data_IF_234348757341
#
_entry.id   IF_234348757341
#
_cell.length_a   1.000
_cell.length_b   1.000
_cell.length_c   1.000
_cell.angle_alpha   90.00
_cell.angle_beta   90.00
_cell.angle_gamma   90.00
#
_symmetry.space_group_name_H-M   'P 1'
#
loop_
_entity.id
_entity.type
_entity.pdbx_description
1 polymer ?
#
# COMPACT_ATOMS: atom_id res chain seq x y z
N UNK A 1 17.57 2.59 -14.55
CA UNK A 1 15.52 2.34 -14.69
C UNK A 1 15.12 2.90 -14.07
N UNK A 2 13.74 3.47 -14.78
CA UNK A 2 12.52 3.70 -14.33
C UNK A 2 11.76 2.89 -13.52
N UNK A 3 11.11 3.32 -12.41
CA UNK A 3 9.91 3.02 -11.66
C UNK A 3 9.11 3.49 -11.76
N UNK A 4 7.52 2.73 -11.38
CA UNK A 4 6.86 3.44 -11.26
C UNK A 4 6.16 3.00 -9.92
N UNK A 5 5.73 4.16 -9.19
CA UNK A 5 5.55 3.28 -7.59
C UNK A 5 4.12 3.84 -7.82
N UNK A 6 3.22 2.56 -7.99
CA UNK A 6 1.49 2.93 -7.32
C UNK A 6 1.51 2.91 -5.89
N UNK A 7 0.75 3.97 -5.32
CA UNK A 7 0.55 4.25 -4.04
C UNK A 7 -1.17 4.48 -3.94
N UNK A 8 -1.80 3.40 -3.40
CA UNK A 8 -2.99 3.01 -2.60
C UNK A 8 -3.10 3.49 -1.42
N UNK A 9 -4.29 3.98 -0.79
CA UNK A 9 -4.83 4.04 0.31
C UNK A 9 -5.87 3.75 0.51
N UNK A 10 -6.09 2.81 1.37
CA UNK A 10 -7.14 1.82 2.04
C UNK A 10 -6.74 1.71 3.13
N UNK A 11 -8.48 0.58 3.54
CA UNK A 11 -8.06 -0.11 5.45
C UNK A 11 -7.39 -1.38 5.12
N UNK A 12 -7.23 -2.12 6.44
CA UNK A 12 -6.63 -2.93 7.19
C UNK A 12 -7.67 -3.79 6.61
N UNK A 13 -9.03 -3.96 6.11
CA UNK A 13 -9.21 -5.08 5.85
C UNK A 13 -9.31 -5.72 4.31
N UNK A 14 -9.07 -5.03 3.76
CA UNK A 14 -8.88 -4.97 2.01
C UNK A 14 -7.29 -4.99 1.56
N UNK A 15 -6.84 -4.56 2.58
CA UNK A 15 -5.24 -4.29 2.46
C UNK A 15 -4.52 -6.02 1.53
N UNK A 16 -4.79 -7.19 2.52
CA UNK A 16 -4.11 -8.17 1.84
C UNK A 16 -4.80 -8.54 0.48
N UNK A 17 -6.06 -8.31 0.05
CA UNK A 17 -6.81 -8.64 -1.07
C UNK A 17 -6.29 -7.60 -2.29
N UNK A 18 -6.12 -6.42 -1.60
CA UNK A 18 -5.42 -5.76 -2.87
C UNK A 18 -3.86 -5.79 -2.91
N UNK A 19 -3.05 -6.02 -1.97
CA UNK A 19 -1.69 -6.48 -2.31
C UNK A 19 -1.36 -7.95 -3.15
N UNK A 20 -2.45 -8.70 -2.97
CA UNK A 20 -2.42 -9.97 -3.86
C UNK A 20 -2.99 -10.00 -5.17
N UNK A 21 -3.58 -8.63 -5.25
CA UNK A 21 -3.64 -8.16 -6.82
C UNK A 21 -2.90 -7.64 -7.35
N UNK A 22 -1.98 -6.67 -6.90
CA UNK A 22 -0.60 -6.06 -7.35
C UNK A 22 0.22 -6.76 -7.70
N UNK A 23 0.50 -7.82 -6.64
CA UNK A 23 1.50 -9.14 -6.96
C UNK A 23 1.24 -10.02 -8.35
N UNK A 24 -0.23 -10.21 -8.20
CA UNK A 24 -0.88 -11.25 -9.10
C UNK A 24 -0.75 -10.11 -10.64
N UNK A 25 -1.18 -8.72 -10.49
CA UNK A 25 -0.82 -8.02 -11.97
C UNK A 25 0.51 -7.11 -12.19
N UNK A 26 1.72 -8.08 -11.71
CA UNK A 26 3.21 -8.07 -12.36
C UNK A 26 3.86 -7.19 -11.46
N UNK A 27 3.76 -6.65 -9.92
CA UNK A 27 4.24 -5.85 -8.97
C UNK A 27 5.81 -6.38 -8.44
N UNK A 28 6.84 -6.07 -8.95
CA UNK A 28 8.22 -5.93 -8.37
C UNK A 28 8.01 -6.47 -7.32
N UNK A 29 7.52 -5.57 -6.47
CA UNK A 29 7.84 -5.47 -4.93
C UNK A 29 6.46 -4.94 -4.18
N UNK A 30 5.73 -4.86 -3.03
CA UNK A 30 4.75 -4.38 -2.56
C UNK A 30 5.13 -3.94 -1.32
N UNK A 31 5.29 -2.56 -0.43
CA UNK A 31 5.19 -2.57 0.59
C UNK A 31 3.75 -2.13 0.83
N UNK A 32 3.88 -2.43 2.45
CA UNK A 32 2.34 -1.66 3.58
C UNK A 32 2.86 -1.53 4.48
N UNK A 33 2.43 -0.07 4.15
CA UNK A 33 2.57 0.87 5.84
C UNK A 33 1.10 0.44 6.64
N UNK A 34 1.33 -0.40 7.43
CA UNK A 34 0.23 -0.20 8.71
C UNK A 34 -0.13 0.11 10.11
N UNK A 35 -0.93 1.31 10.16
CA UNK A 35 -0.65 2.39 11.72
C UNK A 35 -1.37 0.48 12.42
N UNK A 36 -2.37 -0.02 12.40
CA UNK A 36 -2.39 -1.25 13.38
C UNK A 36 -1.22 -2.19 13.87
N UNK A 37 -0.74 -2.40 12.72
CA UNK A 37 0.35 -3.68 12.63
C UNK A 37 1.13 -3.17 13.70
N UNK A 38 2.03 -1.70 13.35
CA UNK A 38 2.88 -0.87 14.37
C UNK A 38 2.30 -1.27 15.38
N UNK A 39 0.76 -0.52 16.15
CA UNK A 39 0.25 -0.33 17.30
C UNK A 39 0.51 -2.42 18.18
N UNK A 40 0.04 -3.12 17.22
CA UNK A 40 -0.12 -4.37 17.42
C UNK A 40 1.50 -4.66 17.98
N UNK A 41 2.67 -4.48 17.38
CA UNK A 41 3.94 -4.99 17.79
C UNK A 41 4.21 -4.30 18.70
N UNK A 42 4.18 -3.00 18.99
CA UNK A 42 4.60 -2.28 20.17
C UNK A 42 3.38 -2.58 21.72
N UNK A 43 2.40 -2.99 21.58
CA UNK A 43 1.80 -3.94 22.65
C UNK A 43 2.16 -4.99 23.42
N UNK A 44 2.55 -5.96 22.26
CA UNK A 44 3.02 -7.26 22.52
C UNK A 44 3.66 -7.30 24.25
N UNK A 45 3.31 -8.08 24.85
CA UNK A 45 3.64 -8.40 26.49
C UNK A 45 5.36 -8.69 25.97
N UNK A 46 5.70 -7.98 26.62
CA UNK A 46 7.85 -8.25 26.87
C UNK A 46 8.40 -7.39 25.43
N UNK A 47 7.87 -6.67 24.56
CA UNK A 47 8.06 -5.74 23.38
C UNK A 47 9.28 -4.94 24.30
N UNK A 48 10.32 -5.18 23.36
CA UNK A 48 11.44 -3.74 23.74
C UNK A 48 11.27 -2.36 22.75
N UNK A 49 10.43 -2.84 22.13
CA UNK A 49 9.90 -1.89 20.94
C UNK A 49 9.21 -0.66 21.63
N UNK A 50 9.32 0.84 21.35
CA UNK A 50 8.84 1.87 22.15
C UNK A 50 8.84 2.99 20.75
N UNK A 51 7.06 3.99 21.08
CA UNK A 51 6.88 5.04 20.62
C UNK A 51 6.19 5.58 21.17
N UNK A 52 6.39 7.16 21.57
CA UNK A 52 5.84 7.57 22.09
C UNK A 52 4.13 8.12 21.42
N UNK A 53 3.62 8.51 22.60
CA UNK A 53 1.82 8.47 22.35
C UNK A 53 1.30 9.40 21.37
N UNK A 54 2.25 10.33 21.12
CA UNK A 54 2.00 11.20 20.10
C UNK A 54 2.59 11.20 18.83
N UNK A 55 2.99 10.24 18.55
CA UNK A 55 3.49 9.28 17.49
C UNK A 55 2.34 8.28 16.84
N UNK A 56 2.06 7.15 17.81
CA UNK A 56 0.75 6.37 17.37
C UNK A 56 -0.46 7.19 17.32
N UNK A 57 -0.89 8.37 17.94
CA UNK A 57 -1.55 8.88 17.21
C UNK A 57 -1.83 9.71 16.29
N UNK A 58 -0.69 9.75 15.80
CA UNK A 58 -0.38 10.63 14.53
C UNK A 58 -1.01 9.51 13.14
N UNK A 59 -0.28 8.04 13.86
CA UNK A 59 -0.64 7.49 12.40
C UNK A 59 -1.60 7.25 11.56
N UNK A 60 -2.87 7.72 12.12
CA UNK A 60 -4.10 7.67 11.52
C UNK A 60 -4.80 5.97 11.35
N UNK A 61 -5.36 5.85 10.79
CA UNK A 61 -5.91 4.28 10.38
C UNK A 61 -5.68 3.90 8.76
N UNK A 62 -5.01 4.48 8.06
CA UNK A 62 -5.70 4.07 7.23
C UNK A 62 -4.37 3.55 6.22
N UNK A 63 -4.29 2.28 5.31
CA UNK A 63 -3.41 1.16 4.89
C UNK A 63 -2.74 2.50 3.99
N UNK A 64 -1.23 2.28 3.86
CA UNK A 64 -0.56 2.77 2.26
C UNK A 64 -0.02 1.59 1.93
N UNK A 65 -0.62 1.16 0.40
CA UNK A 65 0.01 0.41 0.13
C UNK A 65 0.27 1.14 -1.29
N UNK A 66 2.15 0.48 -1.34
CA UNK A 66 3.12 1.09 -2.08
C UNK A 66 3.62 -0.62 -3.37
N UNK A 67 3.30 -0.07 -4.64
CA UNK A 67 3.69 -1.40 -5.31
C UNK A 67 4.43 -1.08 -6.74
N UNK A 68 5.44 -1.58 -7.16
CA UNK A 68 6.88 -0.91 -7.93
C UNK A 68 6.64 -1.69 -9.22
N UNK A 69 6.25 -1.00 -9.99
CA UNK A 69 6.50 -1.91 -11.49
C UNK A 69 7.70 -1.03 -12.27
N UNK A 70 7.88 -1.95 -13.19
CA UNK A 70 9.50 -1.16 -14.00
C UNK A 70 8.51 -0.50 -15.70
N UNK A 71 9.47 0.77 -15.42
CA UNK A 71 8.81 1.95 -16.32
C UNK A 71 8.64 1.94 -17.58
N UNK A 72 8.18 0.78 -18.15
CA UNK A 72 8.32 0.30 -19.69
C UNK A 72 6.95 0.23 -19.62
N UNK A 73 6.13 0.24 -19.03
CA UNK A 73 4.25 -0.18 -18.71
C UNK A 73 3.94 1.35 -19.46
N UNK A 74 2.55 1.18 -19.77
CA UNK A 74 1.66 2.32 -19.59
C UNK A 74 1.02 2.50 -18.78
N UNK A 75 1.15 3.55 -17.89
CA UNK A 75 0.91 3.74 -16.56
C UNK A 75 -0.58 4.10 -16.53
N UNK A 76 -1.34 4.75 -17.48
CA UNK A 76 -2.62 5.32 -17.73
C UNK A 76 -3.01 3.99 -17.54
N UNK A 77 -2.89 2.93 -18.60
CA UNK A 77 -4.18 2.04 -18.92
C UNK A 77 -3.93 1.11 -17.95
N UNK A 78 -2.97 1.43 -17.30
CA UNK A 78 -2.37 0.30 -16.20
C UNK A 78 -3.07 0.64 -14.39
N UNK A 79 -3.01 1.97 -14.57
CA UNK A 79 -3.91 2.82 -13.19
C UNK A 79 -5.39 2.36 -13.36
N UNK A 80 -6.03 2.43 -14.87
CA UNK A 80 -7.34 2.14 -14.75
C UNK A 80 -7.77 0.70 -14.90
N UNK A 81 -6.58 -0.81 -15.41
CA UNK A 81 -6.99 -1.67 -15.09
C UNK A 81 -6.93 -1.78 -13.36
N UNK A 82 -6.29 -0.87 -13.03
CA UNK A 82 -5.99 -1.40 -11.49
C UNK A 82 -6.96 -0.79 -10.63
N UNK A 83 -7.85 0.22 -10.77
CA UNK A 83 -8.76 0.66 -10.39
C UNK A 83 -10.52 -0.27 -10.58
N UNK A 84 -10.26 -0.47 -11.92
CA UNK A 84 -11.50 -1.66 -11.90
C UNK A 84 -11.21 -3.21 -11.18
N UNK A 85 -9.98 -3.70 -10.91
CA UNK A 85 -9.81 -4.46 -10.18
C UNK A 85 -9.75 -4.40 -8.68
N UNK A 86 -9.68 -3.15 -8.22
CA UNK A 86 -9.96 -2.58 -6.28
C UNK A 86 -11.40 -2.48 -6.31
N UNK A 87 -12.29 -2.46 -7.67
CA UNK A 87 -13.78 -1.68 -7.21
C UNK A 87 -14.31 -2.83 -7.03
N UNK A 88 -14.04 -4.13 -8.04
CA UNK A 88 -14.66 -5.45 -8.01
C UNK A 88 -14.28 -6.22 -6.44
N UNK A 89 -12.56 -5.73 -5.74
CA UNK A 89 -12.31 -6.19 -4.32
C UNK A 89 -13.92 -4.96 -3.50
N UNK A 90 -13.78 -3.82 -3.54
CA UNK A 90 -14.77 -2.85 -2.38
C UNK A 90 -15.89 -3.58 -2.98
N UNK A 91 -16.68 -4.25 -4.05
CA UNK A 91 -17.86 -5.25 -4.08
C UNK A 91 -17.62 -5.89 -3.08
N UNK A 92 -16.50 -6.94 -2.73
CA UNK A 92 -16.87 -8.08 -1.75
C UNK A 92 -16.16 -7.62 -0.38
N UNK A 93 -15.82 -6.73 -0.43
CA UNK A 93 -15.01 -6.32 0.95
C UNK A 93 -15.04 -5.08 1.49
N UNK A 94 -15.64 -4.64 2.44
CA UNK A 94 -15.02 -3.13 2.94
C UNK A 94 -13.77 -2.47 2.50
N UNK A 95 -14.05 -1.60 2.02
CA UNK A 95 -12.11 -1.34 1.63
C UNK A 95 -12.03 0.51 1.63
N UNK A 96 -13.06 0.48 2.78
CA UNK A 96 -12.75 1.93 2.83
C UNK A 96 -13.19 3.08 1.96
N UNK A 97 -12.03 3.91 2.73
CA UNK A 97 -11.82 4.95 1.13
C UNK A 97 -10.91 4.96 0.57
N UNK A 98 -10.75 4.81 -0.66
CA UNK A 98 -9.72 4.44 -1.64
C UNK A 98 -9.43 5.58 -2.44
N UNK A 99 -7.95 5.83 -2.59
CA UNK A 99 -6.95 6.51 -2.96
C UNK A 99 -5.84 6.07 -3.79
N UNK A 100 -6.14 6.26 -5.13
CA UNK A 100 -4.94 5.48 -6.05
C UNK A 100 -4.39 6.35 -6.78
N UNK A 101 -2.91 6.52 -6.48
CA UNK A 101 -1.96 7.79 -6.91
C UNK A 101 -0.39 7.01 -7.74
N UNK A 102 -0.05 7.92 -8.76
CA UNK A 102 0.86 6.87 -8.95
C UNK A 102 2.73 7.74 -8.99
N UNK A 103 3.77 8.00 -9.11
CA UNK A 103 4.58 8.14 -8.76
C UNK A 103 6.27 7.79 -10.00
N UNK A 104 6.67 8.79 -11.11
CA UNK A 104 7.90 8.24 -11.62
C UNK A 104 9.03 8.24 -10.90
N UNK A 105 9.47 7.34 -10.43
CA UNK A 105 10.98 7.11 -9.87
C UNK A 105 12.49 6.92 -11.07
N UNK A 106 13.06 7.26 -10.42
CA UNK A 106 15.14 6.77 -11.04
C UNK A 106 15.33 5.63 -9.85
N UNK A 107 15.97 4.90 -10.44
CA UNK A 107 16.36 3.60 -10.01
C UNK A 107 17.44 4.17 -8.56
N UNK A 108 18.18 5.44 -9.13
CA UNK A 108 19.09 5.93 -8.33
C UNK A 108 18.31 6.09 -6.98
N UNK A 109 17.35 6.58 -6.91
CA UNK A 109 16.21 7.01 -5.71
C UNK A 109 15.66 5.66 -4.85
N UNK A 110 15.84 4.65 -5.49
CA UNK A 110 15.72 3.04 -4.46
C UNK A 110 16.54 2.68 -3.74
N UNK A 111 18.16 3.30 -3.58
CA UNK A 111 18.83 3.03 -2.76
C UNK A 111 19.47 3.61 -1.27
#
# INVERSE_FOLDING_TARGET
MKWIEVRIVTNHAACDAISDMLTTTGAAGVAIEDPDDIRKEISKAGSLDYADDDFLNSLGNDVIIKAYFPGNINVTEFIDTVKERIDRIADCIDAGEIHVSYSEMDEEDWA
#
